data_IF_794150327257
#
_entry.id   IF_794150327257
#
_cell.length_a   1.000
_cell.length_b   1.000
_cell.length_c   1.000
_cell.angle_alpha   90.00
_cell.angle_beta   90.00
_cell.angle_gamma   90.00
#
_symmetry.space_group_name_H-M   'P 1'
#
loop_
_entity.id
_entity.type
_entity.pdbx_description
1 polymer ?
#
# COMPACT_ATOMS: atom_id res chain seq x y z
N UNK A 1 -4.96 -8.05 -6.76
CA UNK A 1 -4.35 -6.65 -7.30
C UNK A 1 -3.54 -6.23 -6.00
N UNK A 2 -2.58 -6.14 -5.29
CA UNK A 2 -2.08 -4.86 -4.52
C UNK A 2 -1.07 -4.11 -5.26
N UNK A 3 -1.01 -2.92 -4.77
CA UNK A 3 -0.29 -1.87 -5.32
C UNK A 3 0.16 -0.86 -4.15
N UNK A 4 1.54 -0.58 -3.91
CA UNK A 4 1.78 0.40 -2.65
C UNK A 4 2.40 1.69 -3.99
N UNK A 5 2.38 2.77 -3.92
CA UNK A 5 2.78 3.66 -4.30
C UNK A 5 3.41 4.92 -3.73
N UNK A 6 4.42 5.65 -4.13
CA UNK A 6 5.19 6.37 -2.93
C UNK A 6 4.17 7.48 -2.83
N UNK A 7 3.90 8.40 -1.79
CA UNK A 7 2.75 9.48 -2.01
C UNK A 7 3.62 10.80 -2.66
N UNK A 8 5.05 11.22 -2.87
CA UNK A 8 5.54 12.40 -3.18
C UNK A 8 5.30 11.98 -4.55
N UNK A 9 6.56 10.78 -4.80
CA UNK A 9 6.82 10.56 -6.22
C UNK A 9 5.40 10.39 -7.04
N UNK A 10 4.52 9.81 -6.73
CA UNK A 10 3.27 8.93 -7.37
C UNK A 10 3.88 8.10 -7.96
N UNK A 11 5.15 7.32 -7.76
CA UNK A 11 5.57 6.39 -8.22
C UNK A 11 5.42 4.98 -8.17
N UNK A 12 5.09 4.39 -9.05
CA UNK A 12 4.42 2.75 -8.67
C UNK A 12 5.72 2.22 -7.50
N UNK A 13 5.92 1.55 -6.34
CA UNK A 13 7.04 1.49 -6.07
C UNK A 13 6.79 -0.08 -5.63
N UNK A 14 5.93 -0.77 -5.97
CA UNK A 14 5.60 -2.40 -6.00
C UNK A 14 4.12 -3.08 -6.23
N UNK A 15 4.18 -3.74 -6.98
CA UNK A 15 2.52 -4.50 -7.53
C UNK A 15 3.07 -6.16 -7.42
N UNK A 16 1.65 -6.49 -6.77
CA UNK A 16 1.41 -7.98 -6.70
C UNK A 16 0.52 -8.45 -6.81
N UNK A 17 0.35 -9.57 -7.77
CA UNK A 17 -1.19 -9.99 -8.52
C UNK A 17 -1.45 -10.92 -7.22
N UNK A 18 -2.54 -11.09 -6.56
CA UNK A 18 -3.04 -11.86 -5.77
C UNK A 18 -4.00 -11.45 -5.33
N UNK A 19 -4.94 -12.44 -4.32
CA UNK A 19 -6.15 -12.34 -3.61
C UNK A 19 -5.96 -11.37 -2.28
N UNK A 20 -7.02 -11.33 -1.63
CA UNK A 20 -7.31 -10.43 -0.34
C UNK A 20 -6.51 -11.27 1.26
N UNK A 21 -5.58 -11.72 0.84
CA UNK A 21 -5.15 -12.85 2.11
C UNK A 21 -3.64 -11.81 2.62
N UNK A 22 -3.52 -12.42 3.74
CA UNK A 22 -2.60 -12.03 4.17
C UNK A 22 -1.10 -12.45 3.81
N UNK A 23 -0.84 -13.26 3.11
CA UNK A 23 0.33 -14.26 2.58
C UNK A 23 0.41 -13.01 1.07
N UNK A 24 -0.76 -12.81 0.36
CA UNK A 24 -0.22 -11.72 -1.10
C UNK A 24 0.03 -10.31 -0.63
N UNK A 25 -0.41 -9.71 0.91
CA UNK A 25 0.17 -8.83 1.66
C UNK A 25 1.79 -9.01 1.76
N UNK A 26 2.38 -10.05 2.52
CA UNK A 26 3.70 -10.70 2.44
C UNK A 26 4.23 -10.22 1.90
N UNK A 27 4.29 -10.86 0.61
CA UNK A 27 4.97 -10.82 -1.00
C UNK A 27 4.73 -9.06 -1.06
N UNK A 28 3.94 -8.58 -1.32
CA UNK A 28 4.11 -7.32 -1.87
C UNK A 28 4.83 -6.55 -1.15
N UNK A 29 4.73 -6.57 0.60
CA UNK A 29 5.45 -6.25 0.99
C UNK A 29 7.63 -6.40 0.79
N UNK A 30 7.53 -8.11 0.52
CA UNK A 30 8.53 -8.61 -0.18
C UNK A 30 9.27 -7.28 -1.35
N UNK A 31 8.46 -7.08 -1.98
CA UNK A 31 8.85 -7.02 -3.21
C UNK A 31 9.45 -5.49 -2.95
N UNK A 32 9.18 -4.80 -2.01
CA UNK A 32 9.12 -3.05 -2.10
C UNK A 32 11.25 -3.08 -1.51
N UNK A 33 11.67 -1.81 -2.28
CA UNK A 33 13.24 -1.46 -2.45
C UNK A 33 13.13 -1.63 -0.15
N UNK A 34 14.36 -2.39 -0.04
CA UNK A 34 15.17 -2.35 1.16
C UNK A 34 14.85 -1.20 2.08
N UNK A 35 15.32 0.15 1.73
CA UNK A 35 15.18 1.27 2.05
C UNK A 35 13.25 1.96 2.39
N UNK A 36 12.94 1.85 1.58
CA UNK A 36 11.27 1.73 1.50
C UNK A 36 10.79 0.55 3.00
N UNK A 37 11.20 -0.48 3.03
CA UNK A 37 10.73 -1.52 4.21
C UNK A 37 11.49 -0.78 5.21
N UNK A 38 12.37 -0.50 5.32
CA UNK A 38 13.13 0.12 6.52
C UNK A 38 12.81 1.78 7.15
N UNK A 39 12.47 2.70 6.32
CA UNK A 39 12.59 3.82 6.37
C UNK A 39 10.82 4.80 6.16
N UNK A 40 10.51 3.90 5.07
CA UNK A 40 9.18 4.43 4.72
C UNK A 40 8.14 4.39 6.11
N UNK A 41 7.28 5.40 5.88
CA UNK A 41 5.49 5.74 6.84
C UNK A 41 4.62 5.12 5.55
N UNK A 42 4.16 3.99 5.81
CA UNK A 42 2.96 3.43 5.07
C UNK A 42 1.87 3.50 5.55
N UNK A 43 0.88 4.25 4.86
CA UNK A 43 -0.40 4.50 5.29
C UNK A 43 -1.09 3.54 4.13
N UNK A 44 -1.85 2.90 5.38
CA UNK A 44 -3.01 2.00 4.88
C UNK A 44 -4.53 2.32 5.63
N UNK A 45 -5.83 1.54 5.09
CA UNK A 45 -7.21 2.00 5.39
C UNK A 45 -6.81 0.83 6.95
N UNK A 46 -7.84 0.80 7.73
CA UNK A 46 -7.96 0.38 8.41
C UNK A 46 -8.09 -1.52 8.98
N UNK A 47 -7.33 -1.86 7.89
CA UNK A 47 -7.51 -3.59 7.49
C UNK A 47 -6.88 -4.41 8.57
N UNK A 48 -7.17 -5.23 9.37
CA UNK A 48 -6.43 -5.89 9.87
C UNK A 48 -5.06 -6.67 10.00
N UNK A 49 -4.89 -7.04 8.14
CA UNK A 49 -3.56 -7.51 7.08
C UNK A 49 -2.86 -6.83 7.38
N UNK A 50 -2.85 -5.84 7.40
CA UNK A 50 -1.41 -4.69 7.12
C UNK A 50 -0.89 -4.40 8.36
N UNK A 51 -1.49 -4.33 9.82
CA UNK A 51 -0.94 -4.70 11.14
C UNK A 51 0.00 -5.68 11.34
N UNK A 52 -0.66 -6.69 10.71
CA UNK A 52 0.44 -8.04 10.56
C UNK A 52 1.66 -8.04 10.25
N UNK A 53 1.58 -7.06 8.75
CA UNK A 53 2.21 -7.45 7.69
C UNK A 53 3.92 -5.94 8.37
N UNK A 54 2.87 -5.25 8.17
CA UNK A 54 3.68 -3.48 8.38
C UNK A 54 4.23 -2.96 9.48
N UNK A 55 5.56 -3.48 10.00
CA UNK A 55 6.11 -2.66 11.29
C UNK A 55 5.20 -1.77 12.22
N UNK A 56 4.71 -2.21 13.04
CA UNK A 56 3.72 -1.31 13.53
C UNK A 56 4.70 0.13 14.65
N UNK A 57 5.59 0.67 14.15
CA UNK A 57 6.23 1.40 13.98
C UNK A 57 5.83 2.86 13.41
N UNK A 58 6.25 1.82 11.87
CA UNK A 58 5.91 2.25 10.30
C UNK A 58 4.75 2.30 9.57
N UNK A 59 3.92 2.16 10.39
CA UNK A 59 2.40 1.42 9.87
C UNK A 59 1.43 2.70 10.76
N UNK A 60 0.70 3.67 9.45
CA UNK A 60 -0.26 4.62 9.83
C UNK A 60 -1.78 4.07 9.55
N UNK A 61 -2.47 3.42 10.29
CA UNK A 61 -4.11 3.15 9.40
C UNK A 61 -4.62 4.43 9.70
N UNK A 62 -5.29 4.50 8.55
CA UNK A 62 -6.24 6.44 8.55
C UNK A 62 -7.15 5.90 8.30
N UNK A 63 -7.82 6.65 8.45
CA UNK A 63 -9.64 6.82 8.02
C UNK A 63 -9.28 7.81 6.40
N UNK A 64 -10.57 7.35 6.11
CA UNK A 64 -11.37 8.30 4.93
C UNK A 64 -10.81 9.80 4.53
N UNK A 65 -10.97 10.38 5.67
CA UNK A 65 -11.48 11.77 5.75
C UNK A 65 -10.12 12.42 5.99
N UNK A 66 -9.28 11.36 6.33
CA UNK A 66 -7.37 12.24 6.31
C UNK A 66 -7.20 12.33 4.94
N UNK A 67 -7.59 11.50 3.45
CA UNK A 67 -7.07 12.18 2.85
C UNK A 67 -5.73 10.90 2.12
N UNK A 68 -5.11 10.34 2.72
CA UNK A 68 -4.08 10.11 2.92
C UNK A 68 -3.77 8.86 1.73
N UNK A 69 -5.09 8.18 1.44
CA UNK A 69 -5.03 6.95 0.44
C UNK A 69 -5.61 7.41 -0.76
N UNK A 70 -6.23 8.92 -0.77
CA UNK A 70 -6.17 9.31 -2.09
C UNK A 70 -5.96 9.22 -3.30
N UNK A 71 -4.02 8.98 -3.33
CA UNK A 71 -3.17 8.92 -4.08
C UNK A 71 -3.79 7.20 -4.90
N UNK A 72 -3.58 6.11 -4.29
CA UNK A 72 -3.84 4.74 -4.45
C UNK A 72 -5.27 4.69 -5.08
N UNK A 73 -6.43 5.64 -4.59
CA UNK A 73 -7.83 5.57 -4.74
C UNK A 73 -7.95 5.73 -6.36
N UNK A 74 -7.19 6.98 -6.04
CA UNK A 74 -7.21 7.89 -7.96
C UNK A 74 -6.65 6.52 -8.70
N UNK A 75 -5.43 6.29 -8.75
CA UNK A 75 -4.51 5.41 -9.42
C UNK A 75 -5.50 4.29 -9.83
N UNK A 76 -6.02 3.25 -8.97
CA UNK A 76 -7.44 2.09 -8.84
C UNK A 76 -8.27 2.69 -9.53
N UNK A 77 -8.94 3.63 -10.00
CA UNK A 77 -10.13 4.29 -10.21
C UNK A 77 -9.87 4.30 -11.94
N UNK A 78 -8.41 4.81 -12.10
CA UNK A 78 -8.11 5.36 -13.42
C UNK A 78 -7.82 4.17 -14.27
N UNK A 79 -6.88 2.67 -13.54
CA UNK A 79 -6.70 1.34 -14.10
C UNK A 79 -8.01 0.57 -14.20
N UNK A 80 -9.17 1.25 -13.72
CA UNK A 80 -10.73 0.27 -13.72
C UNK A 80 -11.29 0.89 -15.45
N UNK A 81 -10.74 2.55 -15.53
CA UNK A 81 -11.54 2.87 -16.09
C UNK A 81 -10.74 3.10 -17.67
N UNK A 82 -9.64 2.77 -17.44
CA UNK A 82 -8.51 2.27 -18.26
C UNK A 82 -8.97 1.06 -19.53
N UNK A 83 -10.26 0.58 -19.24
CA UNK A 83 -10.43 -1.04 -19.85
C UNK A 83 -11.86 -0.85 -20.50
#
# INVERSE_FOLDING_TARGET
>A
MWLAIDRTTREIIGCYLGDRSRESAKKLWKILPGVYRQCAVAYTKFWELYKTVISRKSHRAVGKETGQTNPIERLNNTLRQSV
#
